data_IF_547701429692
#
_entry.id   IF_547701429692
#
_cell.length_a   1.000
_cell.length_b   1.000
_cell.length_c   1.000
_cell.angle_alpha   90.00
_cell.angle_beta   90.00
_cell.angle_gamma   90.00
#
_symmetry.space_group_name_H-M   'P 1'
#
loop_
_entity.id
_entity.type
_entity.pdbx_description
1 polymer ?
#
# COMPACT_ATOMS: atom_id res chain seq x y z
N UNK A 1 12.37 20.40 14.24
CA UNK A 1 11.76 19.38 13.64
C UNK A 1 11.05 18.07 14.56
N UNK A 2 9.92 17.79 14.54
CA UNK A 2 9.72 16.90 15.36
C UNK A 2 8.76 15.68 14.20
N UNK A 3 9.07 14.63 14.27
CA UNK A 3 8.11 13.26 13.72
C UNK A 3 7.14 13.08 14.76
N UNK A 4 5.40 13.10 14.31
CA UNK A 4 4.55 12.63 14.81
C UNK A 4 3.99 11.04 13.95
N UNK A 5 3.65 10.27 14.72
CA UNK A 5 2.80 9.33 14.17
C UNK A 5 1.75 9.45 13.33
N UNK A 6 1.31 9.39 12.42
CA UNK A 6 -0.07 10.11 11.59
C UNK A 6 -1.01 8.36 11.67
N UNK A 7 -0.67 7.39 11.21
CA UNK A 7 -1.75 6.25 11.04
C UNK A 7 -0.46 5.03 10.60
N UNK A 8 -1.43 3.76 11.50
CA UNK A 8 -1.03 2.62 10.55
C UNK A 8 -1.60 1.77 9.88
N UNK A 9 -1.11 1.23 8.62
CA UNK A 9 -2.22 1.01 7.80
C UNK A 9 -2.36 -0.74 7.71
N UNK A 10 -3.35 -1.45 6.88
CA UNK A 10 -3.03 -2.45 6.65
C UNK A 10 -3.54 -3.24 5.50
N UNK A 11 -3.11 -3.48 4.03
CA UNK A 11 -3.92 -3.71 3.23
C UNK A 11 -4.37 -5.06 3.15
N UNK A 12 -5.69 -5.79 2.48
CA UNK A 12 -5.96 -7.21 1.89
C UNK A 12 -5.94 -7.23 0.46
N UNK A 13 -4.98 -7.93 0.24
CA UNK A 13 -4.64 -8.25 -1.21
C UNK A 13 -5.41 -9.23 -2.04
N UNK A 14 -5.60 -9.09 -3.20
CA UNK A 14 -6.00 -9.95 -3.89
C UNK A 14 -4.93 -10.85 -5.11
N UNK A 15 -5.05 -11.84 -5.55
CA UNK A 15 -3.85 -12.67 -6.50
C UNK A 15 -2.84 -11.58 -6.98
N UNK A 16 -1.70 -11.58 -7.16
CA UNK A 16 -1.68 -10.35 -8.09
C UNK A 16 -1.30 -11.45 -9.46
N UNK A 17 -1.55 -10.11 -10.10
CA UNK A 17 -2.15 -10.28 -11.86
C UNK A 17 -0.51 -9.88 -12.51
N UNK A 18 -0.13 -11.07 -13.57
CA UNK A 18 1.57 -10.86 -13.71
C UNK A 18 0.94 -10.31 -15.07
N UNK A 19 1.83 -9.18 -15.60
CA UNK A 19 2.09 -8.13 -17.00
C UNK A 19 3.25 -8.97 -17.00
N UNK A 20 4.53 -9.26 -16.41
CA UNK A 20 5.56 -10.18 -16.83
C UNK A 20 6.85 -9.58 -17.24
N UNK A 21 7.85 -10.14 -17.71
CA UNK A 21 8.89 -9.73 -17.72
C UNK A 21 8.90 -8.62 -18.56
N UNK A 22 8.85 -7.48 -18.35
CA UNK A 22 8.97 -6.10 -19.45
C UNK A 22 10.29 -5.50 -19.44
N UNK A 23 10.23 -4.07 -20.07
CA UNK A 23 11.39 -3.30 -20.50
C UNK A 23 12.42 -2.76 -18.74
N UNK A 24 11.44 -3.09 -17.84
CA UNK A 24 11.71 -2.31 -16.57
C UNK A 24 11.95 -3.07 -15.78
N UNK A 25 11.82 -4.25 -15.87
CA UNK A 25 11.87 -5.47 -14.63
C UNK A 25 9.76 -6.38 -14.74
N UNK A 26 9.72 -7.07 -13.96
CA UNK A 26 8.99 -7.96 -13.46
C UNK A 26 7.55 -7.66 -13.18
N UNK A 27 6.75 -6.87 -14.03
CA UNK A 27 6.02 -6.38 -13.66
C UNK A 27 4.07 -7.03 -13.34
N UNK A 28 3.57 -7.07 -12.65
CA UNK A 28 2.52 -6.98 -11.74
C UNK A 28 1.57 -6.34 -11.40
N UNK A 29 -0.04 -6.73 -11.36
CA UNK A 29 -0.53 -5.85 -11.03
C UNK A 29 -1.30 -6.35 -9.38
N UNK A 30 -1.14 -5.92 -8.35
CA UNK A 30 -1.29 -6.11 -7.32
C UNK A 30 -3.08 -5.30 -6.65
N UNK A 31 -3.85 -5.79 -6.66
CA UNK A 31 -5.27 -5.35 -6.37
C UNK A 31 -5.31 -5.10 -4.62
N UNK A 32 -6.23 -4.44 -3.97
CA UNK A 32 -6.35 -4.41 -2.65
C UNK A 32 -7.88 -4.16 -2.59
N UNK A 33 -8.20 -5.47 -1.76
CA UNK A 33 -10.14 -5.94 -1.85
C UNK A 33 -10.09 -5.13 -0.87
N UNK A 34 -9.64 -4.21 0.47
CA UNK A 34 -10.02 -4.13 0.76
C UNK A 34 -8.75 -3.66 2.38
N UNK A 35 -9.00 -3.22 3.43
CA UNK A 35 -8.18 -2.55 4.67
C UNK A 35 -8.14 -2.33 5.86
N UNK A 36 -7.75 -1.79 6.33
CA UNK A 36 -7.87 -0.89 7.53
C UNK A 36 -6.67 0.33 8.37
N UNK A 37 -7.11 1.39 8.66
CA UNK A 37 -5.60 2.37 9.20
C UNK A 37 -6.51 3.25 10.16
N UNK A 38 -5.65 3.23 11.25
CA UNK A 38 -6.18 3.80 12.23
C UNK A 38 -4.69 4.95 13.02
N UNK A 39 -5.01 5.79 13.95
CA UNK A 39 -3.73 6.77 14.36
C UNK A 39 -4.57 7.80 15.39
N UNK A 40 -4.00 8.68 15.73
CA UNK A 40 -4.43 9.63 16.77
C UNK A 40 -5.20 10.82 16.33
N UNK A 41 -5.29 10.82 15.13
CA UNK A 41 -6.25 11.95 14.39
C UNK A 41 -6.82 11.25 13.27
N UNK A 42 -7.51 10.05 13.10
CA UNK A 42 -7.88 9.20 11.60
C UNK A 42 -7.54 8.18 11.66
N UNK A 43 -8.85 7.62 11.15
CA UNK A 43 -8.93 5.79 11.61
C UNK A 43 -10.07 5.37 10.91
N UNK A 44 -10.25 4.67 9.68
CA UNK A 44 -11.36 3.92 9.01
C UNK A 44 -10.61 2.78 8.22
N UNK A 45 -11.67 2.49 6.93
CA UNK A 45 -10.92 1.76 5.90
C UNK A 45 -10.38 2.12 4.38
N UNK A 46 -9.76 1.29 3.97
CA UNK A 46 -9.58 1.62 2.27
C UNK A 46 -10.71 0.94 2.14
N UNK A 47 -11.17 2.06 1.14
CA UNK A 47 -12.65 1.69 0.30
C UNK A 47 -12.46 0.49 -0.57
N UNK A 48 -12.89 -0.43 -0.91
CA UNK A 48 -12.80 -1.20 -1.63
C UNK A 48 -13.37 -0.54 -3.23
N UNK A 49 -12.58 -1.66 -3.94
CA UNK A 49 -12.54 -1.09 -5.80
C UNK A 49 -11.68 0.25 -6.08
N UNK A 50 -10.93 0.60 -4.59
CA UNK A 50 -10.26 2.28 -5.13
C UNK A 50 -8.60 2.13 -5.13
N UNK A 51 -8.14 0.64 -4.86
CA UNK A 51 -6.69 0.86 -4.77
C UNK A 51 -5.99 -0.66 -5.27
N UNK A 52 -4.85 -0.13 -5.54
CA UNK A 52 -3.87 -1.02 -6.32
C UNK A 52 -2.66 -0.65 -6.45
N UNK A 53 -2.33 -1.55 -6.61
CA UNK A 53 -0.05 -1.44 -6.80
C UNK A 53 0.16 -1.74 -7.93
N UNK A 54 0.88 -1.16 -8.56
CA UNK A 54 1.16 -1.46 -10.20
C UNK A 54 3.25 -1.77 -10.24
N UNK A 55 3.28 -2.75 -9.37
CA UNK A 55 4.20 -3.00 -9.04
C UNK A 55 5.31 -3.58 -9.89
N UNK A 56 6.56 -3.38 -9.73
CA UNK A 56 7.42 -3.72 -10.39
C UNK A 56 8.69 -3.91 -9.41
N UNK A 57 9.11 -5.69 -9.44
CA UNK A 57 10.25 -6.65 -8.92
C UNK A 57 11.43 -6.33 -10.20
N UNK A 58 12.33 -5.61 -9.78
CA UNK A 58 13.93 -5.56 -10.48
C UNK A 58 14.75 -7.21 -10.25
N UNK A 59 15.85 -7.25 -10.95
CA UNK A 59 16.82 -8.33 -10.83
C UNK A 59 17.30 -8.93 -9.26
N UNK A 60 17.41 -7.66 -8.48
CA UNK A 60 18.18 -7.60 -7.38
C UNK A 60 16.66 -7.98 -6.31
N UNK A 61 15.68 -7.82 -6.78
CA UNK A 61 14.86 -8.65 -5.50
C UNK A 61 14.00 -7.80 -4.75
N UNK A 62 14.18 -6.57 -5.36
CA UNK A 62 13.39 -5.30 -5.02
C UNK A 62 12.44 -4.98 -5.36
N UNK A 63 11.14 -4.70 -4.84
CA UNK A 63 10.09 -4.23 -5.11
C UNK A 63 9.73 -2.71 -5.37
N UNK A 64 9.49 -2.37 -7.01
CA UNK A 64 9.46 -0.47 -6.59
C UNK A 64 7.66 -0.50 -6.40
N UNK A 65 7.21 0.11 -5.98
CA UNK A 65 5.72 0.38 -5.32
C UNK A 65 5.00 1.85 -6.40
N UNK A 66 4.29 1.59 -6.67
CA UNK A 66 3.10 2.56 -7.44
C UNK A 66 1.90 2.68 -7.07
N UNK A 67 1.20 3.14 -5.80
CA UNK A 67 0.42 2.94 -5.60
C UNK A 67 -0.53 4.06 -5.22
N UNK A 68 -1.95 3.68 -5.84
CA UNK A 68 -3.35 4.97 -5.87
C UNK A 68 -4.02 4.18 -4.74
N UNK A 69 -4.71 4.62 -3.71
CA UNK A 69 -5.74 4.35 -2.82
C UNK A 69 -6.72 5.53 -2.36
N UNK A 70 -8.74 4.97 -2.11
CA UNK A 70 -9.11 5.89 -1.15
C UNK A 70 -9.06 5.27 0.23
N UNK A 71 -8.74 6.29 0.99
CA UNK A 71 -9.17 6.12 2.48
C UNK A 71 -10.75 6.66 2.76
N UNK A 72 -11.49 5.64 3.35
CA UNK A 72 -12.56 6.26 3.90
C UNK A 72 -12.34 6.27 5.48
N UNK A 73 -12.46 7.62 6.46
CA UNK A 73 -12.55 7.90 7.49
C UNK A 73 -14.00 7.19 7.68
N UNK A 74 -13.79 7.15 9.22
CA UNK A 74 -15.07 6.88 10.04
C UNK A 74 -16.25 7.35 9.96
N UNK A 75 -16.13 8.30 9.72
CA UNK A 75 -16.95 9.58 9.77
C UNK A 75 -17.18 10.57 8.46
N UNK A 76 -16.97 9.53 7.47
CA UNK A 76 -17.55 9.94 6.13
C UNK A 76 -16.67 10.36 5.12
N UNK A 77 -15.67 10.85 5.50
CA UNK A 77 -14.48 11.62 4.50
C UNK A 77 -13.87 10.72 3.58
N UNK A 78 -13.67 11.02 2.74
CA UNK A 78 -12.85 10.68 1.37
C UNK A 78 -11.29 11.18 1.27
N UNK A 79 -10.04 10.47 1.75
CA UNK A 79 -8.78 10.75 1.25
C UNK A 79 -7.70 10.01 0.50
N UNK A 80 -7.99 10.75 -0.44
CA UNK A 80 -6.96 10.46 -1.90
C UNK A 80 -5.11 10.33 -1.01
N UNK A 81 -5.29 8.70 -1.38
CA UNK A 81 -3.38 8.46 -1.20
C UNK A 81 -2.85 8.28 -2.41
N UNK A 82 -1.50 8.50 -2.78
CA UNK A 82 -0.75 7.86 -3.41
C UNK A 82 0.43 8.07 -3.11
N UNK A 83 1.35 6.97 -3.18
CA UNK A 83 2.80 6.66 -2.85
C UNK A 83 3.70 5.69 -3.60
N UNK A 84 5.02 5.98 -3.83
CA UNK A 84 6.21 5.36 -4.42
C UNK A 84 6.77 5.08 -3.39
N UNK A 85 7.32 4.08 -3.43
CA UNK A 85 8.56 3.21 -2.19
C UNK A 85 9.06 2.05 -3.10
N UNK A 86 9.72 1.82 -2.01
CA UNK A 86 10.75 0.35 -2.46
C UNK A 86 10.53 -0.40 -1.29
N UNK A 87 10.32 -2.12 -1.89
CA UNK A 87 9.92 -3.00 -0.54
C UNK A 87 11.15 -4.00 -1.28
N UNK A 88 11.77 -4.77 0.19
CA UNK A 88 12.42 -5.86 -0.34
C UNK A 88 11.58 -6.90 -0.48
N UNK A 89 11.68 -7.89 -1.37
CA UNK A 89 11.06 -9.44 -1.63
C UNK A 89 11.65 -10.44 -1.12
N UNK A 90 11.31 -10.63 0.58
CA UNK A 90 11.71 -11.87 0.56
C UNK A 90 10.13 -13.25 0.70
N UNK A 91 11.07 -14.04 1.49
CA UNK A 91 9.96 -14.92 1.73
C UNK A 91 8.37 -14.72 2.12
N UNK A 92 8.64 -14.01 3.30
CA UNK A 92 7.56 -13.30 3.86
C UNK A 92 6.42 -12.62 3.07
N UNK A 93 7.41 -11.70 2.24
CA UNK A 93 6.68 -10.88 1.43
C UNK A 93 5.98 -11.87 0.00
N UNK A 94 6.36 -12.83 -0.32
CA UNK A 94 6.37 -13.81 -1.26
C UNK A 94 5.09 -14.35 -1.10
N UNK A 95 4.85 -14.75 0.14
CA UNK A 95 3.96 -15.51 1.11
C UNK A 95 2.24 -14.29 1.11
N UNK A 96 2.83 -13.60 1.16
CA UNK A 96 1.70 -12.21 1.32
C UNK A 96 0.58 -12.32 -0.05
N UNK A 97 1.77 -11.91 -0.81
CA UNK A 97 1.72 -11.76 -2.29
C UNK A 97 0.52 -12.86 -2.73
N UNK A 98 1.00 -14.15 -2.61
CA UNK A 98 0.44 -14.99 -3.17
C UNK A 98 -0.85 -15.55 -1.89
N UNK A 99 -1.17 -14.93 -0.88
CA UNK A 99 -2.04 -15.06 -0.07
C UNK A 99 -2.07 -16.31 1.00
N UNK A 100 -0.60 -16.80 0.88
CA UNK A 100 -0.71 -17.79 1.81
C UNK A 100 0.16 -17.81 3.20
N UNK A 101 0.39 -16.08 3.23
CA UNK A 101 0.78 -15.71 5.18
C UNK A 101 0.59 -13.97 4.54
N UNK A 102 1.11 -13.90 5.92
CA UNK A 102 1.18 -12.31 6.10
C UNK A 102 2.39 -11.29 6.12
N UNK A 103 2.68 -10.36 5.71
CA UNK A 103 4.12 -9.63 5.98
C UNK A 103 3.89 -8.60 7.17
N UNK A 104 4.46 -8.47 8.43
CA UNK A 104 4.05 -7.47 9.19
C UNK A 104 5.31 -6.50 9.69
N UNK A 105 5.24 -5.56 10.29
CA UNK A 105 6.64 -4.38 10.46
C UNK A 105 7.78 -5.36 10.54
N UNK A 106 8.91 -4.43 10.13
CA UNK A 106 10.05 -5.23 10.79
C UNK A 106 10.22 -6.57 10.19
N UNK A 107 9.22 -7.21 9.20
CA UNK A 107 9.58 -8.38 8.91
C UNK A 107 10.69 -8.16 7.09
N UNK A 108 10.57 -6.84 6.61
CA UNK A 108 11.23 -6.58 5.21
C UNK A 108 10.83 -5.69 5.69
N UNK A 109 12.49 -4.34 4.68
CA UNK A 109 12.26 -3.36 4.60
C UNK A 109 11.43 -2.94 3.52
N UNK A 110 10.94 -2.11 4.19
CA UNK A 110 9.52 -1.01 3.23
C UNK A 110 9.40 0.08 3.47
N UNK A 111 9.86 0.67 2.90
CA UNK A 111 9.86 2.24 2.84
C UNK A 111 8.67 2.92 1.56
N UNK A 112 7.57 3.67 2.01
CA UNK A 112 7.28 4.57 1.46
C UNK A 112 7.02 6.27 1.09
N UNK A 113 6.64 7.02 0.29
CA UNK A 113 6.23 8.37 0.44
C UNK A 113 5.31 8.65 0.39
N UNK A 114 4.34 8.61 1.02
CA UNK A 114 2.92 9.26 0.85
C UNK A 114 2.79 10.33 0.37
N UNK A 115 1.83 10.94 -0.42
CA UNK A 115 1.17 11.73 -0.76
C UNK A 115 -0.67 11.84 -0.73
N UNK A 116 -0.93 12.67 0.32
CA UNK A 116 -2.35 12.67 0.67
C UNK A 116 -3.16 13.94 0.54
N UNK A 117 -4.42 13.98 -0.53
CA UNK A 117 -5.37 15.06 -0.05
C UNK A 117 -6.49 14.59 -0.09
N UNK A 118 -7.75 15.80 0.35
CA UNK A 118 -9.27 16.17 1.20
C UNK A 118 -9.73 17.76 0.78
N UNK A 119 -10.79 16.95 0.42
CA UNK A 119 -11.47 18.41 0.12
C UNK A 119 -12.24 18.11 1.64
N UNK A 120 -12.45 17.46 2.62
CA UNK A 120 -13.13 17.72 3.62
C UNK A 120 -12.20 18.61 4.50
N UNK A 121 -12.95 19.55 5.41
CA UNK A 121 -12.38 20.48 6.24
C UNK A 121 -11.53 20.09 7.21
N UNK A 122 -12.17 18.61 7.49
CA UNK A 122 -11.68 17.84 9.03
C UNK A 122 -10.59 17.55 8.98
N UNK A 123 -9.97 17.30 7.67
CA UNK A 123 -8.78 16.34 7.30
C UNK A 123 -7.51 16.97 6.80
N UNK A 124 -8.20 18.50 6.69
CA UNK A 124 -7.03 19.28 5.72
C UNK A 124 -5.90 19.97 6.76
#
# INVERSE_FOLDING_TARGET
MKLEPLMEYYANLEPPLAIGDGPFGNRMLVEVKGGGFEGPRLKGKIRELSAADWLIIDSDGVGHLDVRATFETHDGAYIYAQYYGTLVVNEKVQAALAGSGDCDYGETEFFITPRMETGDERYK
#
